data_IF_704434436372
#
_entry.id   IF_704434436372
#
_cell.length_a   1.000
_cell.length_b   1.000
_cell.length_c   1.000
_cell.angle_alpha   90.00
_cell.angle_beta   90.00
_cell.angle_gamma   90.00
#
_symmetry.space_group_name_H-M   'P 1'
#
loop_
_entity.id
_entity.type
_entity.pdbx_description
1 polymer ?
#
# COMPACT_ATOMS: atom_id res chain seq x y z
N UNK A 1 -2.60 -12.24 -44.40
CA UNK A 1 -1.12 -12.68 -44.39
C UNK A 1 -0.73 -12.95 -43.19
N UNK A 2 -0.21 -14.65 -42.54
CA UNK A 2 0.45 -14.98 -42.02
C UNK A 2 1.49 -13.55 -41.10
N UNK A 3 1.16 -13.80 -39.78
CA UNK A 3 2.11 -13.06 -39.11
C UNK A 3 3.56 -13.27 -38.91
N UNK A 4 4.57 -12.37 -39.47
CA UNK A 4 6.05 -13.01 -39.33
C UNK A 4 5.88 -13.84 -37.90
N UNK A 5 6.32 -14.92 -37.72
CA UNK A 5 6.96 -15.79 -36.54
C UNK A 5 7.45 -14.72 -35.50
N UNK A 6 7.26 -14.68 -33.99
CA UNK A 6 8.25 -13.73 -33.28
C UNK A 6 8.79 -14.66 -32.44
N UNK A 7 10.60 -14.03 -32.04
CA UNK A 7 11.08 -14.87 -31.45
C UNK A 7 11.43 -14.88 -30.11
N UNK A 8 10.71 -15.86 -29.57
CA UNK A 8 10.41 -16.14 -27.90
C UNK A 8 10.89 -15.41 -27.22
N UNK A 9 12.88 -15.55 -27.79
CA UNK A 9 13.80 -14.18 -26.94
C UNK A 9 13.38 -12.78 -26.75
N UNK A 10 12.92 -12.38 -28.06
CA UNK A 10 12.54 -11.20 -28.24
C UNK A 10 11.38 -10.52 -27.11
N UNK A 11 10.35 -11.63 -26.89
CA UNK A 11 9.36 -11.21 -25.88
C UNK A 11 10.06 -11.31 -24.39
N UNK A 12 10.64 -12.03 -24.23
CA UNK A 12 11.15 -12.75 -23.22
C UNK A 12 11.86 -11.41 -22.04
N UNK A 13 12.38 -10.76 -23.12
CA UNK A 13 13.32 -9.38 -23.02
C UNK A 13 12.41 -8.09 -22.75
N UNK A 14 11.61 -8.21 -23.18
CA UNK A 14 10.23 -7.11 -23.04
C UNK A 14 9.69 -7.39 -22.09
N UNK A 15 9.63 -8.46 -21.11
CA UNK A 15 8.75 -8.99 -20.01
C UNK A 15 9.88 -8.78 -19.29
N UNK A 16 11.03 -8.91 -19.40
CA UNK A 16 12.06 -9.00 -18.32
C UNK A 16 12.40 -7.15 -17.46
N UNK A 17 11.67 -6.71 -19.18
CA UNK A 17 12.34 -4.93 -18.70
C UNK A 17 11.21 -4.46 -17.84
N UNK A 18 9.62 -4.77 -18.17
CA UNK A 18 8.68 -4.25 -17.98
C UNK A 18 8.49 -4.59 -16.18
N UNK A 19 8.97 -5.67 -16.09
CA UNK A 19 8.65 -6.46 -15.00
C UNK A 19 9.81 -6.14 -13.70
N UNK A 20 10.67 -5.72 -14.34
CA UNK A 20 11.62 -4.76 -13.33
C UNK A 20 11.63 -3.68 -12.89
N UNK A 21 10.74 -3.09 -13.46
CA UNK A 21 9.87 -1.78 -12.97
C UNK A 21 8.45 -1.87 -12.52
N UNK A 22 8.18 -2.60 -12.41
CA UNK A 22 6.33 -2.82 -12.10
C UNK A 22 6.50 -3.56 -10.59
N UNK A 23 7.09 -5.07 -10.55
CA UNK A 23 7.03 -5.91 -9.60
C UNK A 23 8.32 -6.56 -9.22
N UNK A 24 9.04 -6.45 -8.68
CA UNK A 24 10.10 -7.31 -8.18
C UNK A 24 10.25 -8.78 -8.14
N UNK A 25 9.01 -9.28 -7.25
CA UNK A 25 8.75 -10.38 -6.92
C UNK A 25 8.49 -11.09 -8.24
N UNK A 26 7.81 -10.58 -9.30
CA UNK A 26 7.57 -11.44 -10.15
C UNK A 26 8.64 -11.47 -11.25
N UNK A 27 9.19 -9.92 -11.45
CA UNK A 27 10.63 -9.91 -11.78
C UNK A 27 11.43 -11.37 -11.94
N UNK A 28 11.62 -11.37 -10.52
CA UNK A 28 12.71 -12.55 -9.64
C UNK A 28 12.58 -14.04 -10.54
N UNK A 29 11.21 -14.38 -9.43
CA UNK A 29 10.47 -15.43 -10.53
C UNK A 29 10.44 -15.92 -11.98
N UNK A 30 10.55 -14.97 -12.67
CA UNK A 30 10.52 -14.80 -14.67
C UNK A 30 12.35 -15.12 -14.42
N UNK A 31 12.76 -13.94 -14.30
CA UNK A 31 14.21 -14.03 -14.64
C UNK A 31 14.92 -16.12 -14.44
N UNK A 32 14.85 -16.31 -12.85
CA UNK A 32 14.98 -17.46 -12.21
C UNK A 32 14.95 -18.40 -13.45
N UNK A 33 13.60 -18.75 -14.44
CA UNK A 33 13.76 -19.55 -15.35
C UNK A 33 14.09 -19.36 -16.95
N UNK A 34 13.77 -17.85 -17.16
CA UNK A 34 14.17 -17.23 -18.28
C UNK A 34 15.77 -17.19 -18.46
N UNK A 35 16.85 -16.81 -17.12
CA UNK A 35 18.18 -16.78 -17.04
C UNK A 35 18.64 -18.46 -16.80
N UNK A 36 18.11 -19.44 -16.83
CA UNK A 36 18.25 -20.76 -15.76
C UNK A 36 19.43 -20.82 -15.37
N UNK A 37 19.52 -19.90 -13.91
CA UNK A 37 20.49 -19.80 -13.14
C UNK A 37 21.19 -20.71 -12.74
N UNK A 38 22.19 -20.69 -12.43
CA UNK A 38 23.20 -22.27 -12.81
C UNK A 38 23.31 -22.19 -11.00
N UNK A 39 23.24 -21.28 -9.72
CA UNK A 39 24.09 -21.71 -9.12
C UNK A 39 23.33 -20.51 -8.44
N UNK A 40 22.81 -20.45 -6.70
CA UNK A 40 22.13 -19.63 -6.04
C UNK A 40 23.15 -18.09 -5.83
N UNK A 41 24.21 -18.27 -5.86
CA UNK A 41 25.39 -16.72 -6.10
C UNK A 41 24.63 -16.20 -7.13
N UNK A 42 24.35 -17.22 -8.47
CA UNK A 42 23.86 -15.94 -9.34
C UNK A 42 22.47 -14.99 -8.78
N UNK A 43 21.89 -15.86 -8.34
CA UNK A 43 20.48 -15.43 -7.95
C UNK A 43 20.41 -14.21 -7.03
N UNK A 44 21.42 -14.27 -5.61
CA UNK A 44 21.96 -13.21 -4.97
C UNK A 44 22.39 -12.36 -5.44
N UNK A 45 23.30 -12.24 -6.41
CA UNK A 45 23.72 -11.22 -7.47
C UNK A 45 22.68 -10.32 -8.16
N UNK A 46 21.35 -11.11 -8.89
CA UNK A 46 20.40 -10.11 -9.57
C UNK A 46 19.63 -9.46 -8.13
N UNK A 47 19.30 -10.26 -6.82
CA UNK A 47 18.36 -10.19 -5.65
C UNK A 47 19.20 -8.50 -5.48
N UNK A 48 21.03 -8.41 -5.53
CA UNK A 48 20.99 -7.74 -4.58
C UNK A 48 21.20 -6.41 -5.62
N UNK A 49 21.08 -6.49 -7.04
CA UNK A 49 21.10 -5.58 -8.21
C UNK A 49 19.42 -5.17 -8.07
N UNK A 50 18.19 -5.70 -7.72
CA UNK A 50 16.97 -5.29 -6.95
C UNK A 50 16.69 -4.18 -5.60
N UNK A 51 17.73 -4.87 -5.00
CA UNK A 51 17.52 -4.35 -3.85
C UNK A 51 18.15 -2.96 -3.57
N UNK A 52 18.90 -2.49 -4.48
CA UNK A 52 19.59 -0.80 -4.54
C UNK A 52 17.99 -0.29 -5.31
N UNK A 53 17.36 -0.15 -5.54
CA UNK A 53 16.24 0.23 -6.02
C UNK A 53 14.77 0.01 -5.56
N UNK A 54 14.70 -1.21 -4.65
CA UNK A 54 13.67 -1.30 -3.81
C UNK A 54 13.36 -0.17 -2.78
N UNK A 55 11.88 0.54 -3.23
CA UNK A 55 11.00 0.81 -1.64
C UNK A 55 9.83 0.15 -1.30
N UNK A 56 9.90 -0.21 -0.18
CA UNK A 56 9.19 -1.06 0.47
C UNK A 56 7.75 -0.18 0.04
N UNK A 57 6.88 -1.10 -0.44
CA UNK A 57 5.47 -0.12 -0.50
C UNK A 57 5.24 0.13 0.65
N UNK A 58 4.66 1.35 0.83
CA UNK A 58 3.79 2.05 1.58
C UNK A 58 2.71 1.53 1.91
N UNK A 59 2.91 0.62 3.06
CA UNK A 59 1.43 -0.08 3.88
C UNK A 59 0.49 1.18 3.88
N UNK A 60 -0.93 0.88 3.52
CA UNK A 60 -2.00 1.99 3.49
C UNK A 60 -2.13 2.04 5.42
N UNK A 61 -2.45 3.39 5.63
CA UNK A 61 -2.29 3.02 6.93
C UNK A 61 -3.72 2.58 7.78
N UNK A 62 -4.74 2.51 6.82
CA UNK A 62 -6.18 1.59 6.80
C UNK A 62 -5.59 0.33 6.82
N UNK A 63 -4.60 -0.19 6.63
CA UNK A 63 -4.90 -1.86 6.53
C UNK A 63 -4.74 -2.43 7.85
N UNK A 64 -5.88 -3.44 8.10
CA UNK A 64 -5.77 -4.02 8.85
C UNK A 64 -4.56 -4.97 9.28
N UNK A 65 -3.79 -5.08 10.20
CA UNK A 65 -2.50 -6.19 10.12
C UNK A 65 -3.41 -7.57 10.75
N UNK A 66 -3.28 -8.11 9.45
CA UNK A 66 -3.30 -9.76 9.32
C UNK A 66 -2.47 -10.36 10.73
N UNK A 67 -1.41 -10.19 11.06
CA UNK A 67 -0.99 -10.83 11.92
C UNK A 67 -0.52 -10.26 13.34
N UNK A 68 -1.89 -10.49 14.59
CA UNK A 68 -1.66 -10.06 15.28
C UNK A 68 -0.01 -9.94 16.55
N UNK A 69 0.81 -10.72 16.07
CA UNK A 69 2.23 -10.78 17.28
C UNK A 69 3.40 -9.83 16.57
N UNK A 70 3.01 -8.99 15.51
CA UNK A 70 4.40 -8.07 15.28
C UNK A 70 3.98 -6.79 15.90
N UNK A 71 4.69 -6.47 16.89
CA UNK A 71 4.51 -5.00 17.49
C UNK A 71 5.09 -3.98 16.75
N UNK A 72 4.98 -3.68 15.36
CA UNK A 72 4.79 -2.69 15.00
C UNK A 72 3.80 -1.67 15.53
N UNK A 73 5.16 -0.74 16.56
CA UNK A 73 4.14 0.81 16.65
C UNK A 73 3.04 1.02 15.94
N UNK A 74 1.67 1.00 16.51
CA UNK A 74 0.44 1.31 15.66
C UNK A 74 0.41 2.93 15.17
N UNK A 75 0.17 3.18 13.93
CA UNK A 75 0.53 4.85 13.73
C UNK A 75 -0.81 5.41 14.95
N UNK A 76 -0.31 6.64 15.49
CA UNK A 76 -1.47 7.04 16.63
C UNK A 76 -2.99 7.96 16.03
N UNK A 77 -3.94 7.30 16.19
CA UNK A 77 -5.09 7.54 15.41
C UNK A 77 -4.95 9.05 15.76
N UNK A 78 -5.39 9.55 14.59
CA UNK A 78 -5.56 11.12 14.29
C UNK A 78 -7.05 11.14 15.02
N UNK A 79 -7.76 11.72 15.78
CA UNK A 79 -8.54 11.76 16.32
C UNK A 79 -9.05 12.73 15.72
N UNK A 80 -10.30 12.40 14.85
CA UNK A 80 -11.27 13.33 13.79
C UNK A 80 -11.93 14.40 15.57
N UNK A 81 -11.45 15.57 15.03
CA UNK A 81 -11.75 16.61 16.35
C UNK A 81 -13.35 16.85 15.52
N UNK A 82 -14.07 16.14 16.45
CA UNK A 82 -16.06 16.11 16.41
C UNK A 82 -15.84 18.32 16.62
N UNK A 83 -16.30 18.79 15.72
CA UNK A 83 -16.53 19.76 16.25
C UNK A 83 -18.01 19.96 16.71
N UNK A 84 -18.18 20.02 18.33
CA UNK A 84 -19.38 20.41 19.07
C UNK A 84 -20.34 21.01 18.22
N UNK A 85 -21.37 21.18 18.10
CA UNK A 85 -22.16 22.25 17.63
C UNK A 85 -22.64 23.07 18.44
N UNK A 86 -22.61 23.88 17.66
CA UNK A 86 -22.93 25.48 19.26
C UNK A 86 -24.41 26.14 19.22
N UNK A 87 -24.81 25.37 20.20
CA UNK A 87 -26.35 26.46 20.65
C UNK A 87 -27.39 25.89 20.41
N UNK A 88 -28.21 25.43 21.25
CA UNK A 88 -29.86 25.41 21.44
C UNK A 88 -29.53 25.91 22.91
N UNK A 89 -29.65 27.33 22.98
CA UNK A 89 -30.61 28.18 24.03
C UNK A 89 -32.07 28.45 23.49
N UNK A 90 -32.76 27.51 25.03
CA UNK A 90 -34.54 27.87 24.31
C UNK A 90 -35.52 26.77 24.82
N UNK A 91 -35.57 26.99 26.50
CA UNK A 91 -36.98 26.57 26.84
C UNK A 91 -37.18 26.64 28.14
N UNK A 92 -37.45 27.49 29.18
CA UNK A 92 -38.21 27.06 30.34
C UNK A 92 -38.79 28.40 31.21
N UNK A 93 -40.00 28.27 30.16
CA UNK A 93 -41.19 29.20 30.79
C UNK A 93 -41.69 28.66 32.31
N UNK A 94 -41.69 29.93 33.54
CA UNK A 94 -43.29 30.05 34.24
C UNK A 94 -42.53 30.84 35.46
N UNK A 95 -43.36 32.00 35.04
CA UNK A 95 -44.66 32.56 35.71
C UNK A 95 -44.65 32.40 37.16
N UNK A 96 -44.37 33.76 37.65
CA UNK A 96 -44.65 34.39 38.69
C UNK A 96 -45.01 36.19 38.88
N UNK A 97 -45.79 36.51 38.00
CA UNK A 97 -46.26 37.87 38.31
C UNK A 97 -47.77 38.05 38.99
N UNK A 98 -48.32 38.13 39.78
CA UNK A 98 -49.06 39.29 39.98
C UNK A 98 -49.11 39.51 41.60
N UNK A 99 -49.91 40.92 42.12
CA UNK A 99 -49.06 42.22 42.32
C UNK A 99 -49.44 42.88 43.68
N UNK A 100 -48.79 43.71 44.02
CA UNK A 100 -48.87 44.84 44.96
C UNK A 100 -50.25 45.01 45.32
N UNK A 101 -51.22 44.56 46.40
CA UNK A 101 -51.10 45.74 47.33
C UNK A 101 -51.98 45.40 48.99
#
# INVERSE_FOLDING_TARGET
QGKAEVPSSYVGELVMERLRALDHIAYIRFASVYRAFADVEELERELEALKAGWRRPEVPPDQLALLPEAEAKAPKPRLLRVRRPRGEEGRGKREEQEPQR
#
